data_IF_299654960447
#
_entry.id   IF_299654960447
#
_cell.length_a   1.000
_cell.length_b   1.000
_cell.length_c   1.000
_cell.angle_alpha   90.00
_cell.angle_beta   90.00
_cell.angle_gamma   90.00
#
_symmetry.space_group_name_H-M   'P 1'
#
loop_
_entity.id
_entity.type
_entity.pdbx_description
1 polymer ?
#
# COMPACT_ATOMS: atom_id res chain seq x y z
N UNK A 1 -27.29 8.92 27.35
CA UNK A 1 -26.09 8.95 26.25
C UNK A 1 -25.47 7.63 26.05
N UNK A 2 -24.78 8.22 25.27
CA UNK A 2 -24.10 6.60 24.19
C UNK A 2 -23.08 6.21 24.75
N UNK A 3 -22.74 5.44 24.86
CA UNK A 3 -20.89 5.00 24.98
C UNK A 3 -20.41 5.33 23.46
N UNK A 4 -20.88 5.04 22.58
CA UNK A 4 -20.54 4.84 21.24
C UNK A 4 -19.88 6.86 21.11
N UNK A 5 -21.08 7.71 21.24
CA UNK A 5 -20.82 9.20 21.28
C UNK A 5 -20.12 9.83 22.20
N UNK A 6 -19.64 8.87 23.47
CA UNK A 6 -18.34 9.33 23.97
C UNK A 6 -16.93 8.93 23.25
N UNK A 7 -17.10 7.46 22.47
CA UNK A 7 -15.50 7.06 21.83
C UNK A 7 -15.74 7.98 20.86
N UNK A 8 -16.64 8.54 19.96
CA UNK A 8 -16.34 9.34 19.26
C UNK A 8 -16.04 10.68 19.26
N UNK A 9 -16.28 11.54 20.34
CA UNK A 9 -15.59 12.38 21.00
C UNK A 9 -14.11 12.20 21.46
N UNK A 10 -13.72 10.66 21.94
CA UNK A 10 -12.71 11.13 22.32
C UNK A 10 -11.42 10.88 20.91
N UNK A 11 -11.97 10.01 20.09
CA UNK A 11 -11.25 10.04 18.92
C UNK A 11 -11.02 11.12 18.07
N UNK A 12 -12.29 12.50 18.24
CA UNK A 12 -12.19 13.72 17.84
C UNK A 12 -11.27 14.16 18.35
N UNK A 13 -10.68 14.05 19.88
CA UNK A 13 -10.36 14.66 20.53
C UNK A 13 -8.83 14.60 20.29
N UNK A 14 -8.10 13.03 19.99
CA UNK A 14 -6.89 13.00 19.48
C UNK A 14 -6.51 13.61 18.25
N UNK A 15 -7.64 13.33 17.28
CA UNK A 15 -7.32 13.62 15.98
C UNK A 15 -7.25 15.18 15.89
N UNK A 16 -7.61 16.04 16.25
CA UNK A 16 -8.01 17.42 16.55
C UNK A 16 -6.84 17.84 17.35
N UNK A 17 -5.96 16.78 18.21
CA UNK A 17 -4.98 17.23 19.01
C UNK A 17 -5.27 18.47 20.44
N UNK A 18 -6.83 18.93 20.40
CA UNK A 18 -6.96 19.75 21.07
C UNK A 18 -8.72 19.29 21.58
N UNK A 19 -9.01 19.75 22.77
CA UNK A 19 -10.45 19.88 23.04
C UNK A 19 -11.19 21.05 22.25
N UNK A 20 -10.45 21.97 22.12
CA UNK A 20 -10.90 23.17 21.71
C UNK A 20 -11.17 23.06 19.99
N UNK A 21 -10.35 22.50 19.15
CA UNK A 21 -10.63 22.75 17.84
C UNK A 21 -11.61 21.28 17.81
N UNK A 22 -12.05 20.02 18.44
CA UNK A 22 -12.47 19.11 18.51
C UNK A 22 -13.84 19.29 18.70
N UNK A 23 -14.36 20.27 19.66
CA UNK A 23 -15.33 20.87 20.09
C UNK A 23 -16.41 21.73 18.97
N UNK A 24 -15.12 22.90 18.14
CA UNK A 24 -15.57 23.16 17.05
C UNK A 24 -16.15 22.22 15.76
N UNK A 25 -14.83 21.28 15.18
CA UNK A 25 -15.62 19.90 14.82
C UNK A 25 -16.14 19.31 15.10
N UNK A 26 -17.41 18.98 15.92
CA UNK A 26 -18.32 18.50 16.54
C UNK A 26 -19.14 19.67 16.47
N UNK A 27 -19.01 20.48 16.48
CA UNK A 27 -20.16 21.84 16.76
C UNK A 27 -21.14 21.76 17.73
N UNK A 28 -19.89 21.53 19.55
CA UNK A 28 -20.37 21.21 20.89
C UNK A 28 -19.99 22.22 21.45
N UNK A 29 -20.06 22.06 22.44
CA UNK A 29 -19.79 23.40 23.63
C UNK A 29 -18.14 22.72 24.45
N UNK A 30 -17.14 23.31 23.83
CA UNK A 30 -15.22 22.71 24.62
C UNK A 30 -16.11 21.94 26.48
N UNK A 31 -16.72 22.51 27.07
CA UNK A 31 -17.02 22.30 28.39
C UNK A 31 -17.84 20.64 28.06
N UNK A 32 -19.13 20.46 27.41
CA UNK A 32 -19.85 19.76 26.97
C UNK A 32 -18.47 18.62 26.62
N UNK A 33 -17.80 18.57 25.67
CA UNK A 33 -16.65 17.77 25.04
C UNK A 33 -15.94 17.34 26.53
N UNK A 34 -15.69 18.44 26.84
CA UNK A 34 -14.46 18.12 28.18
C UNK A 34 -15.36 17.10 29.29
N UNK A 35 -16.41 17.12 29.36
CA UNK A 35 -17.46 16.58 30.47
C UNK A 35 -17.48 14.95 29.96
N UNK A 36 -17.88 15.02 28.75
CA UNK A 36 -17.92 13.40 28.08
C UNK A 36 -16.30 12.73 28.25
N UNK A 37 -15.51 13.12 27.98
CA UNK A 37 -14.09 12.83 27.60
C UNK A 37 -13.82 12.30 29.56
N UNK A 38 -14.36 13.33 29.97
CA UNK A 38 -14.17 12.72 31.65
C UNK A 38 -14.92 11.96 32.51
N UNK A 39 -16.01 11.54 31.91
CA UNK A 39 -17.26 10.50 32.30
C UNK A 39 -16.54 9.35 31.31
N UNK A 40 -16.30 9.19 30.10
CA UNK A 40 -15.20 7.84 29.41
C UNK A 40 -14.15 7.27 30.24
N UNK A 41 -13.10 8.50 30.85
CA UNK A 41 -12.07 8.16 31.67
C UNK A 41 -12.69 7.54 32.99
N UNK A 42 -13.46 8.11 33.73
CA UNK A 42 -13.94 7.84 34.46
C UNK A 42 -14.52 6.39 34.66
N UNK A 43 -15.54 6.50 33.71
CA UNK A 43 -16.08 4.76 33.64
C UNK A 43 -14.84 3.92 33.23
N UNK A 44 -13.81 4.19 32.64
CA UNK A 44 -13.01 3.18 32.59
C UNK A 44 -11.49 2.97 33.77
N UNK A 45 -11.68 3.76 34.19
CA UNK A 45 -11.01 3.55 35.78
C UNK A 45 -9.45 4.33 35.45
N UNK A 46 -9.33 4.78 34.04
CA UNK A 46 -7.72 5.15 33.49
C UNK A 46 -7.89 6.27 32.48
N UNK A 47 -7.45 7.45 33.04
CA UNK A 47 -6.74 8.48 31.85
C UNK A 47 -6.07 7.86 30.76
N UNK A 48 -6.98 8.82 29.54
CA UNK A 48 -6.67 8.04 28.36
C UNK A 48 -5.73 9.32 27.39
N UNK A 49 -5.94 10.48 28.25
CA UNK A 49 -5.40 11.81 27.47
C UNK A 49 -4.57 12.70 28.99
N UNK A 50 -3.32 12.95 28.37
CA UNK A 50 -2.77 13.53 29.17
C UNK A 50 -2.74 14.72 28.78
N UNK A 51 -3.44 15.94 29.87
CA UNK A 51 -3.71 17.24 29.99
C UNK A 51 -2.83 17.96 30.07
N UNK A 52 -2.12 18.77 29.01
CA UNK A 52 -1.54 20.12 29.55
C UNK A 52 -2.02 21.13 29.06
N UNK A 53 -1.71 22.38 29.35
CA UNK A 53 -2.39 23.73 29.03
C UNK A 53 -2.34 23.93 27.76
N UNK A 54 -1.47 23.15 26.85
CA UNK A 54 -1.22 23.85 25.10
C UNK A 54 -1.24 22.65 24.40
N UNK A 55 -0.89 21.42 24.95
CA UNK A 55 -1.42 19.95 23.79
C UNK A 55 -1.78 19.05 24.76
N UNK A 56 -2.49 18.17 24.15
CA UNK A 56 -3.12 16.72 24.68
C UNK A 56 -2.68 15.57 24.05
N UNK A 57 -1.69 14.95 24.82
CA UNK A 57 -0.22 13.56 24.59
C UNK A 57 -1.71 12.68 24.85
N UNK A 58 -1.71 11.49 24.06
CA UNK A 58 -2.27 10.31 24.54
C UNK A 58 -1.37 9.42 25.80
N UNK A 59 -1.87 9.06 26.84
CA UNK A 59 -1.32 8.32 27.68
C UNK A 59 -1.03 6.67 27.20
N UNK A 60 -0.69 5.16 27.32
CA UNK A 60 -0.04 4.18 26.91
C UNK A 60 -1.89 3.38 27.03
N UNK A 61 -2.70 3.43 27.84
CA UNK A 61 -3.77 3.21 27.49
C UNK A 61 -4.94 3.74 26.96
N UNK A 62 -4.49 5.01 26.41
CA UNK A 62 -5.21 5.97 25.87
C UNK A 62 -5.04 5.55 24.24
N UNK A 63 -3.70 5.41 24.09
CA UNK A 63 -2.98 4.64 22.73
C UNK A 63 -3.59 3.39 21.82
N UNK A 64 -3.86 2.30 23.37
CA UNK A 64 -4.65 1.33 23.35
C UNK A 64 -6.16 1.08 22.75
N UNK A 65 -6.87 2.25 23.82
CA UNK A 65 -8.24 2.78 23.49
C UNK A 65 -8.45 3.19 22.48
N UNK A 66 -7.60 4.33 21.63
CA UNK A 66 -8.08 4.66 20.62
C UNK A 66 -7.85 3.96 18.91
N UNK A 67 -6.93 2.82 19.20
CA UNK A 67 -6.87 1.98 18.35
C UNK A 67 -8.02 1.11 18.23
N UNK A 68 -8.49 0.83 19.09
CA UNK A 68 -9.40 -0.07 19.54
C UNK A 68 -10.72 0.39 18.88
N UNK A 69 -11.35 1.48 19.97
CA UNK A 69 -12.36 2.44 19.37
C UNK A 69 -12.72 3.09 17.79
N UNK A 70 -11.47 2.79 17.36
CA UNK A 70 -11.59 3.10 15.67
C UNK A 70 -11.88 2.14 15.16
N UNK A 71 -11.78 0.91 15.50
CA UNK A 71 -12.27 -0.09 14.60
C UNK A 71 -13.55 -0.45 14.83
N UNK A 72 -14.19 -0.21 16.30
CA UNK A 72 -15.52 -0.55 16.73
C UNK A 72 -16.24 0.37 16.06
N UNK A 73 -15.96 2.10 16.08
CA UNK A 73 -16.61 2.96 15.04
C UNK A 73 -16.69 2.55 13.88
N UNK A 74 -15.58 2.21 13.24
CA UNK A 74 -15.45 1.62 11.83
C UNK A 74 -16.82 0.43 11.56
N UNK A 75 -16.71 -0.40 12.76
CA UNK A 75 -18.02 -1.76 12.35
C UNK A 75 -19.43 -1.32 12.78
N UNK A 76 -19.40 -0.30 13.57
CA UNK A 76 -20.90 0.66 13.24
C UNK A 76 -21.28 1.09 12.66
N UNK A 77 -20.00 2.01 11.79
CA UNK A 77 -20.06 2.37 10.63
C UNK A 77 -20.67 1.74 9.46
N UNK A 78 -20.05 0.28 9.25
CA UNK A 78 -20.32 -0.57 8.52
C UNK A 78 -21.51 -0.88 8.48
N UNK A 79 -22.26 -1.52 9.59
CA UNK A 79 -23.30 -2.33 9.87
C UNK A 79 -24.54 -0.74 9.05
N UNK A 80 -24.44 0.21 9.78
CA UNK A 80 -25.47 0.92 9.25
C UNK A 80 -25.17 1.19 7.88
N UNK A 81 -23.93 1.20 7.20
CA UNK A 81 -23.63 1.21 5.74
C UNK A 81 -24.17 0.04 4.95
N UNK A 82 -24.70 -1.10 5.33
CA UNK A 82 -24.78 -2.28 4.62
C UNK A 82 -26.95 -2.46 4.51
N UNK A 83 -27.09 -1.15 5.31
CA UNK A 83 -28.70 -1.45 5.21
C UNK A 83 -28.96 -0.09 4.40
N UNK A 84 -27.94 1.06 4.08
CA UNK A 84 -28.43 2.00 3.40
C UNK A 84 -27.43 2.34 1.80
N UNK A 85 -27.42 1.43 1.17
CA UNK A 85 -26.39 1.21 0.01
C UNK A 85 -26.43 2.37 -0.90
N UNK A 86 -27.17 3.27 -0.62
CA UNK A 86 -27.52 4.32 -2.47
C UNK A 86 -26.73 5.64 -2.49
N UNK A 87 -26.34 6.26 -1.04
CA UNK A 87 -26.08 7.29 -1.02
C UNK A 87 -25.37 7.75 -0.06
N UNK A 88 -24.27 7.14 0.41
CA UNK A 88 -23.14 7.86 1.52
C UNK A 88 -21.94 8.11 1.30
N UNK A 89 -22.15 9.60 1.97
CA UNK A 89 -20.96 10.29 1.48
C UNK A 89 -19.47 9.49 2.90
N UNK A 90 -18.86 9.16 2.01
CA UNK A 90 -17.91 8.66 2.73
C UNK A 90 -16.85 9.82 3.76
N UNK A 91 -16.36 9.60 4.80
CA UNK A 91 -16.43 10.81 5.51
C UNK A 91 -15.00 10.02 6.64
N UNK A 92 -14.27 10.82 7.59
CA UNK A 92 -13.01 10.80 8.60
C UNK A 92 -11.77 10.31 8.17
N UNK A 93 -10.29 9.99 8.88
CA UNK A 93 -9.13 9.53 8.14
C UNK A 93 -9.14 8.01 7.65
N UNK A 94 -8.07 7.81 6.27
CA UNK A 94 -7.35 6.58 5.99
C UNK A 94 -6.34 6.97 6.16
N UNK A 95 -5.23 5.81 6.74
CA UNK A 95 -3.83 5.92 7.03
C UNK A 95 -3.48 4.92 6.08
N UNK A 96 -2.60 5.14 5.22
CA UNK A 96 -2.45 3.74 3.99
C UNK A 96 -1.03 3.60 4.07
N UNK A 97 0.38 2.36 4.31
CA UNK A 97 1.38 2.16 3.83
C UNK A 97 1.43 1.89 2.36
N UNK A 98 1.97 2.59 1.37
CA UNK A 98 1.90 2.08 0.28
C UNK A 98 3.62 2.29 -0.43
N UNK A 99 3.43 0.70 -1.20
CA UNK A 99 5.14 0.72 -1.76
C UNK A 99 5.34 2.30 -2.83
N UNK A 100 6.95 2.07 -2.87
CA UNK A 100 7.04 3.76 -3.52
C UNK A 100 7.02 3.55 -4.82
N UNK A 101 7.48 2.93 -5.34
CA UNK A 101 7.49 2.63 -6.99
C UNK A 101 5.56 2.49 -7.99
N UNK A 102 5.41 1.59 -6.62
CA UNK A 102 3.69 1.76 -7.49
C UNK A 102 3.04 2.20 -6.81
N UNK A 103 3.37 2.78 -5.83
CA UNK A 103 2.32 3.62 -4.73
C UNK A 103 2.19 5.14 -5.47
N UNK A 104 3.50 5.86 -6.20
CA UNK A 104 4.12 7.03 -6.74
C UNK A 104 3.19 6.99 -8.23
N UNK A 105 3.56 5.48 -8.92
CA UNK A 105 2.76 6.00 -10.41
C UNK A 105 1.56 5.71 -10.76
N UNK A 106 1.05 4.36 -9.73
CA UNK A 106 -0.54 4.06 -9.83
C UNK A 106 -0.89 4.28 -8.93
N UNK A 107 -0.92 4.26 -7.52
CA UNK A 107 -2.16 4.52 -6.88
C UNK A 107 -2.64 5.46 -6.34
N UNK A 108 -1.20 7.13 -6.34
CA UNK A 108 -1.22 8.27 -6.17
C UNK A 108 -2.57 8.64 -7.28
N UNK A 109 -2.17 8.62 -8.87
CA UNK A 109 -3.16 9.04 -9.84
C UNK A 109 -4.68 8.56 -9.23
N UNK A 110 -4.68 7.15 -8.93
CA UNK A 110 -5.99 6.17 -8.44
C UNK A 110 -7.15 6.97 -7.14
N UNK A 111 -5.92 7.06 -6.58
CA UNK A 111 -6.25 7.99 -5.31
C UNK A 111 -6.59 9.24 -5.49
N UNK A 112 -6.20 10.65 -5.99
CA UNK A 112 -6.09 11.57 -6.55
C UNK A 112 -7.97 11.19 -7.09
N UNK A 113 -7.96 10.49 -8.03
CA UNK A 113 -9.56 9.99 -8.16
C UNK A 113 -10.58 10.07 -7.07
N UNK A 114 -9.84 8.80 -6.67
CA UNK A 114 -11.32 8.38 -5.59
C UNK A 114 -11.44 10.16 -4.56
N UNK A 115 -10.13 10.73 -4.12
CA UNK A 115 -10.61 11.81 -3.10
C UNK A 115 -11.17 13.04 -3.84
N UNK A 116 -11.38 13.13 -5.07
CA UNK A 116 -12.64 13.91 -6.09
C UNK A 116 -13.87 13.62 -5.97
N UNK A 117 -13.82 11.87 -5.66
CA UNK A 117 -15.19 11.14 -5.58
C UNK A 117 -15.99 11.36 -4.15
N UNK A 118 -15.28 11.45 -2.96
CA UNK A 118 -15.09 12.14 -1.67
C UNK A 118 -14.24 12.82 -0.89
N UNK A 119 -14.49 13.51 -1.09
CA UNK A 119 -13.86 15.29 -0.92
C UNK A 119 -13.98 15.41 0.95
N UNK A 120 -14.95 14.58 1.84
CA UNK A 120 -15.01 14.85 3.01
C UNK A 120 -14.06 13.79 3.91
N UNK A 121 -12.94 12.63 2.72
CA UNK A 121 -11.83 11.81 3.34
C UNK A 121 -10.79 12.99 3.40
N UNK A 122 -9.93 12.54 4.52
CA UNK A 122 -8.85 12.85 4.93
C UNK A 122 -7.71 11.53 4.89
N UNK A 123 -6.95 11.50 3.77
CA UNK A 123 -5.75 10.41 3.56
C UNK A 123 -4.55 10.83 4.09
N UNK A 124 -4.08 9.70 4.80
CA UNK A 124 -2.78 9.90 5.51
C UNK A 124 -1.58 8.79 4.41
N UNK A 125 -0.92 9.12 3.44
CA UNK A 125 0.07 8.09 2.77
C UNK A 125 1.60 7.70 2.99
N UNK A 126 2.15 6.98 3.70
CA UNK A 126 3.29 6.58 3.86
C UNK A 126 4.13 5.32 2.85
N UNK A 127 4.71 6.35 2.29
CA UNK A 127 5.44 5.81 1.18
C UNK A 127 6.65 4.54 1.82
N UNK A 128 6.63 3.47 1.97
CA UNK A 128 7.69 3.11 2.33
C UNK A 128 7.93 1.30 1.69
N UNK A 129 8.97 0.85 0.91
CA UNK A 129 8.95 -0.71 1.04
C UNK A 129 9.18 -1.46 1.92
N UNK A 130 9.43 -0.73 3.11
CA UNK A 130 10.26 -1.39 4.54
C UNK A 130 8.90 -2.43 4.72
N UNK A 131 8.64 -3.40 5.50
CA UNK A 131 7.48 -4.47 6.35
C UNK A 131 7.10 -2.96 6.94
N UNK A 132 6.07 -2.78 7.22
CA UNK A 132 5.17 -2.34 8.72
C UNK A 132 4.52 -2.53 9.05
N UNK A 133 4.41 -2.99 10.52
CA UNK A 133 3.14 -3.34 11.25
C UNK A 133 2.40 -2.61 11.03
N UNK A 134 0.95 -3.05 10.80
CA UNK A 134 -0.08 -2.49 9.94
C UNK A 134 -0.81 -2.26 11.58
N UNK A 135 -1.09 -3.05 12.62
CA UNK A 135 -1.77 -2.63 13.81
C UNK A 135 -0.84 -1.92 14.71
N UNK A 136 0.12 -1.99 15.13
CA UNK A 136 1.14 -0.51 15.52
C UNK A 136 1.05 -0.10 15.15
N UNK A 137 1.27 0.28 13.94
CA UNK A 137 1.48 1.61 12.91
C UNK A 137 -0.23 2.49 12.83
N UNK A 138 -1.08 1.56 13.07
CA UNK A 138 -1.93 2.23 12.90
C UNK A 138 -2.59 2.57 11.85
N UNK A 139 -2.39 1.51 10.48
CA UNK A 139 -2.77 1.46 9.44
C UNK A 139 -3.88 1.23 9.18
N UNK A 140 -5.27 1.64 8.60
CA UNK A 140 -6.16 1.30 8.11
C UNK A 140 -5.91 -0.11 6.73
N UNK A 141 -5.11 0.28 6.12
CA UNK A 141 -4.56 -0.37 4.77
C UNK A 141 -3.46 -0.58 4.51
N UNK A 142 -2.49 -1.94 4.04
CA UNK A 142 -1.14 -1.42 3.38
C UNK A 142 -1.30 -1.81 2.14
N UNK A 143 -0.33 -1.69 0.97
CA UNK A 143 -0.48 -2.05 -0.16
C UNK A 143 0.79 -2.53 -0.15
N UNK A 144 1.18 -4.37 -0.65
CA UNK A 144 1.76 -4.96 -1.15
C UNK A 144 1.99 -5.63 -2.29
N UNK A 145 3.40 -5.99 -2.76
CA UNK A 145 3.30 -6.40 -4.11
C UNK A 145 4.26 -8.16 -4.03
N UNK A 146 3.88 -9.37 -4.31
CA UNK A 146 4.70 -10.19 -4.25
C UNK A 146 3.79 -11.39 -3.30
N UNK A 147 4.36 -12.32 -2.41
CA UNK A 147 3.72 -13.10 -2.45
C UNK A 147 3.91 -12.97 -0.69
N UNK A 148 2.47 -13.69 -0.26
CA UNK A 148 2.15 -12.98 1.06
C UNK A 148 2.21 -14.20 1.84
N UNK A 149 2.95 -14.29 2.98
CA UNK A 149 3.14 -15.37 3.99
C UNK A 149 1.92 -15.24 5.03
N UNK A 150 1.67 -16.30 5.32
CA UNK A 150 0.14 -16.96 6.12
C UNK A 150 0.38 -15.76 7.14
N UNK A 151 -0.41 -15.29 7.34
CA UNK A 151 -0.53 -14.21 8.77
C UNK A 151 -1.85 -14.20 9.23
N UNK A 152 -2.30 -13.45 10.42
CA UNK A 152 -3.68 -12.98 11.04
C UNK A 152 -4.30 -11.91 10.26
N UNK A 153 -3.61 -11.06 9.10
CA UNK A 153 -4.05 -10.33 8.43
C UNK A 153 -4.74 -11.20 7.16
N UNK A 154 -6.13 -10.04 6.55
CA UNK A 154 -6.66 -10.30 5.51
C UNK A 154 -6.24 -9.64 4.33
N UNK A 155 -6.18 -9.97 2.89
CA UNK A 155 -5.63 -9.66 1.91
C UNK A 155 -6.66 -9.60 0.33
N UNK A 156 -6.71 -9.11 -0.25
CA UNK A 156 -7.45 -8.73 -1.51
C UNK A 156 -6.80 -8.59 -2.47
N UNK A 157 -6.53 -8.92 -3.67
CA UNK A 157 -5.65 -8.91 -4.85
C UNK A 157 -6.16 -8.04 -5.58
N UNK A 158 -5.85 -6.68 -5.72
CA UNK A 158 -5.85 -5.76 -6.64
C UNK A 158 -5.40 -5.42 -8.20
N UNK A 159 -4.28 -6.08 -8.78
CA UNK A 159 -3.95 -6.45 -9.87
C UNK A 159 -2.90 -7.24 -9.82
N UNK A 160 -2.69 -7.79 -11.26
CA UNK A 160 -1.45 -9.06 -12.03
C UNK A 160 -0.26 -8.31 -11.28
N UNK A 161 0.55 -8.76 -11.52
CA UNK A 161 2.30 -7.99 -11.45
C UNK A 161 3.08 -8.60 -12.38
N UNK A 162 2.95 -8.62 -13.34
CA UNK A 162 3.83 -9.48 -14.90
C UNK A 162 5.44 -8.78 -14.78
N UNK A 163 6.27 -9.39 -14.68
CA UNK A 163 7.71 -9.30 -15.03
C UNK A 163 8.41 -9.54 -16.38
N UNK A 164 9.05 -8.57 -16.82
CA UNK A 164 9.84 -8.45 -17.85
C UNK A 164 11.71 -8.36 -17.83
N UNK A 165 12.25 -9.00 -18.51
CA UNK A 165 13.69 -8.62 -18.83
C UNK A 165 14.29 -8.06 -19.58
N UNK A 166 14.81 -7.03 -19.37
CA UNK A 166 15.08 -6.23 -20.45
C UNK A 166 16.56 -5.67 -19.96
N UNK A 167 16.85 -4.71 -21.05
CA UNK A 167 18.31 -3.87 -20.91
C UNK A 167 17.91 -2.58 -22.26
N UNK A 168 18.60 -2.12 -22.40
CA UNK A 168 19.02 -0.69 -22.85
C UNK A 168 19.43 -1.46 -24.81
N UNK A 169 18.68 -0.82 -25.94
CA UNK A 169 19.72 -0.97 -27.35
C UNK A 169 20.71 -0.81 -27.30
N UNK A 170 21.70 0.10 -26.22
CA UNK A 170 22.92 0.20 -26.43
C UNK A 170 23.83 -0.29 -25.74
N UNK A 171 22.96 -1.56 -24.55
CA UNK A 171 23.60 -2.25 -23.89
C UNK A 171 23.46 -3.59 -24.76
N UNK A 172 22.29 -3.97 -25.35
CA UNK A 172 22.09 -4.88 -26.13
C UNK A 172 23.51 -5.03 -27.25
N UNK A 173 23.40 -3.71 -27.81
CA UNK A 173 24.72 -3.94 -29.25
C UNK A 173 25.96 -3.84 -28.87
N UNK A 174 26.36 -3.33 -27.44
CA UNK A 174 27.71 -3.78 -27.20
C UNK A 174 27.86 -4.66 -26.22
N UNK A 175 26.89 -5.81 -26.02
CA UNK A 175 27.22 -7.30 -25.20
C UNK A 175 26.61 -8.55 -25.62
N UNK A 176 25.86 -7.84 -26.68
CA UNK A 176 25.03 -9.55 -27.48
C UNK A 176 23.65 -9.23 -26.83
N UNK A 177 22.65 -10.17 -27.54
CA UNK A 177 21.54 -10.20 -27.10
C UNK A 177 21.25 -11.64 -26.69
N UNK A 178 20.89 -12.09 -25.29
CA UNK A 178 20.97 -13.41 -24.83
C UNK A 178 19.68 -13.97 -24.96
N UNK A 179 19.87 -15.23 -26.20
CA UNK A 179 18.74 -15.84 -26.57
C UNK A 179 18.36 -17.32 -25.56
N UNK A 180 19.15 -17.33 -24.40
CA UNK A 180 18.49 -18.51 -23.76
C UNK A 180 19.24 -17.93 -22.31
N UNK A 181 18.21 -18.68 -21.17
CA UNK A 181 18.28 -18.13 -19.96
C UNK A 181 20.44 -18.34 -19.40
N UNK A 182 20.84 -19.14 -20.09
CA UNK A 182 21.90 -19.59 -19.93
C UNK A 182 23.07 -18.76 -19.99
N UNK A 183 22.97 -17.80 -20.99
CA UNK A 183 23.97 -16.91 -21.49
C UNK A 183 23.53 -16.15 -20.41
N UNK A 184 22.79 -15.53 -19.69
CA UNK A 184 22.64 -14.13 -18.99
C UNK A 184 24.04 -14.36 -17.95
N UNK A 185 24.84 -15.15 -17.54
CA UNK A 185 25.81 -15.27 -16.79
C UNK A 185 26.76 -14.57 -17.48
N UNK A 186 27.08 -14.63 -18.98
CA UNK A 186 27.90 -13.36 -19.30
C UNK A 186 27.80 -12.28 -19.95
N UNK A 187 26.88 -11.52 -18.76
CA UNK A 187 25.84 -10.43 -18.83
C UNK A 187 25.68 -9.90 -17.22
N UNK A 188 26.07 -8.68 -17.10
CA UNK A 188 26.21 -7.88 -16.25
C UNK A 188 24.21 -7.81 -16.01
N UNK A 189 23.76 -8.16 -14.52
CA UNK A 189 22.23 -8.53 -13.87
C UNK A 189 22.01 -7.36 -12.96
N UNK A 190 21.71 -6.33 -13.07
CA UNK A 190 21.10 -5.34 -12.23
C UNK A 190 20.20 -5.92 -11.48
N UNK A 191 20.56 -6.79 -10.19
CA UNK A 191 20.18 -7.36 -8.79
C UNK A 191 19.13 -6.27 -7.98
N UNK A 192 17.80 -6.77 -8.07
CA UNK A 192 17.30 -6.27 -6.35
C UNK A 192 17.56 -6.91 -5.41
N UNK A 193 17.23 -6.15 -3.84
CA UNK A 193 17.56 -6.77 -3.24
C UNK A 193 16.61 -8.18 -2.47
N UNK A 194 16.13 -8.59 -3.23
CA UNK A 194 15.07 -9.39 -2.81
C UNK A 194 15.31 -10.65 -3.65
N UNK A 195 16.80 -10.92 -4.77
CA UNK A 195 17.27 -11.71 -5.64
C UNK A 195 17.11 -12.93 -4.51
N UNK A 196 16.34 -13.92 -5.21
CA UNK A 196 16.27 -15.36 -4.59
C UNK A 196 18.01 -16.16 -4.57
N UNK A 197 18.61 -16.66 -3.34
CA UNK A 197 19.60 -16.82 -3.26
C UNK A 197 20.18 -17.80 -3.84
N UNK A 198 18.89 -19.13 -4.39
CA UNK A 198 18.95 -20.02 -5.71
C UNK A 198 18.88 -19.63 -7.21
N UNK A 199 18.50 -18.45 -7.29
CA UNK A 199 18.62 -17.72 -8.72
C UNK A 199 17.20 -17.70 -9.17
N UNK A 200 17.05 -16.16 -9.80
CA UNK A 200 15.88 -15.79 -10.38
C UNK A 200 14.88 -17.43 -11.45
N UNK A 201 13.65 -18.08 -11.17
CA UNK A 201 13.71 -19.20 -12.14
C UNK A 201 12.71 -18.10 -12.94
N UNK A 202 13.04 -18.91 -13.89
CA UNK A 202 12.16 -18.90 -15.67
C UNK A 202 11.78 -20.07 -15.92
N UNK A 203 10.55 -20.41 -16.62
CA UNK A 203 9.84 -21.40 -17.36
C UNK A 203 9.95 -21.23 -19.09
N UNK A 204 10.13 -21.70 -19.58
CA UNK A 204 9.99 -22.15 -21.24
C UNK A 204 8.92 -22.85 -21.32
N UNK A 205 8.29 -22.81 -22.82
CA UNK A 205 6.99 -22.73 -23.14
C UNK A 205 6.55 -24.38 -23.15
N UNK A 206 7.63 -25.04 -22.52
CA UNK A 206 7.04 -26.60 -22.13
C UNK A 206 7.14 -26.71 -20.39
N UNK A 207 7.36 -25.76 -19.62
CA UNK A 207 6.93 -25.55 -18.57
C UNK A 207 8.60 -26.24 -17.72
N UNK A 208 9.41 -26.53 -18.47
CA UNK A 208 11.15 -26.43 -17.74
C UNK A 208 11.60 -25.20 -17.09
N UNK A 209 11.85 -25.46 -15.54
CA UNK A 209 12.15 -24.61 -14.92
C UNK A 209 13.36 -24.07 -15.04
N UNK A 210 14.36 -22.84 -15.54
CA UNK A 210 15.66 -22.71 -15.52
C UNK A 210 16.11 -21.81 -14.34
N UNK A 211 16.90 -21.57 -13.87
CA UNK A 211 17.80 -20.87 -12.66
C UNK A 211 18.70 -19.82 -13.29
N UNK A 212 18.27 -18.53 -13.16
CA UNK A 212 19.29 -17.57 -13.88
C UNK A 212 20.23 -17.03 -12.51
N UNK A 213 21.26 -17.47 -12.32
CA UNK A 213 22.67 -17.10 -11.53
C UNK A 213 23.04 -16.52 -12.25
N UNK A 214 23.49 -15.07 -12.16
CA UNK A 214 24.10 -14.01 -12.82
C UNK A 214 25.24 -13.38 -12.15
N UNK A 215 26.07 -12.84 -12.18
CA UNK A 215 27.22 -12.00 -11.73
C UNK A 215 26.60 -10.54 -11.53
N UNK A 216 26.70 -9.76 -10.59
CA UNK A 216 25.94 -8.66 -10.75
C UNK A 216 27.12 -7.58 -9.74
N UNK A 217 27.63 -5.93 -10.27
CA UNK A 217 27.93 -5.50 -9.99
C UNK A 217 27.36 -4.34 -9.16
N UNK A 218 25.89 -4.63 -9.19
CA UNK A 218 24.89 -3.60 -8.43
C UNK A 218 23.87 -4.63 -7.81
N UNK A 219 23.61 -4.07 -6.76
CA UNK A 219 22.24 -4.44 -5.73
C UNK A 219 21.47 -3.59 -5.02
N UNK A 220 20.20 -2.92 -5.59
CA UNK A 220 19.81 -1.77 -4.61
C UNK A 220 18.09 -2.79 -4.67
N UNK A 221 17.58 -2.14 -3.54
CA UNK A 221 16.24 -2.34 -3.11
C UNK A 221 14.90 -1.38 -3.67
N UNK A 222 15.81 -0.44 -5.01
CA UNK A 222 14.62 0.42 -5.65
C UNK A 222 14.60 0.03 -7.04
N UNK A 223 13.65 -0.46 -7.82
CA UNK A 223 13.76 -0.68 -8.81
C UNK A 223 13.24 0.12 -9.98
N UNK A 224 13.06 1.77 -9.88
CA UNK A 224 13.20 3.01 -10.80
C UNK A 224 14.90 3.19 -10.42
N UNK A 225 15.53 2.84 -9.60
CA UNK A 225 16.89 3.20 -10.00
C UNK A 225 17.52 2.07 -10.87
N UNK A 226 17.09 0.89 -10.56
CA UNK A 226 17.63 -0.05 -11.47
C UNK A 226 17.18 0.14 -13.16
N UNK A 227 15.80 1.12 -13.16
CA UNK A 227 15.58 1.13 -14.51
C UNK A 227 16.53 2.10 -15.18
N UNK A 228 16.85 3.25 -14.38
CA UNK A 228 17.53 4.52 -14.88
C UNK A 228 18.85 3.88 -14.97
N UNK A 229 19.47 2.90 -14.32
CA UNK A 229 20.88 2.07 -15.02
C UNK A 229 20.98 1.28 -16.05
N UNK A 230 19.34 0.30 -16.31
CA UNK A 230 19.83 0.15 -17.25
C UNK A 230 19.21 0.93 -18.70
N UNK A 231 18.73 1.76 -18.50
CA UNK A 231 18.52 2.81 -19.78
C UNK A 231 19.79 3.42 -19.68
N UNK A 232 20.77 3.76 -19.15
CA UNK A 232 22.22 4.29 -18.86
C UNK A 232 23.26 2.86 -19.71
N UNK A 233 22.61 1.90 -20.04
CA UNK A 233 23.65 0.46 -20.42
C UNK A 233 24.42 -0.24 -19.81
N UNK A 234 24.37 0.20 -17.90
CA UNK A 234 24.53 -0.51 -17.36
C UNK A 234 24.70 -2.19 -17.40
N UNK A 235 23.99 -2.89 -17.84
CA UNK A 235 23.17 -4.21 -17.96
C UNK A 235 21.31 -4.50 -18.14
N UNK A 236 21.63 -5.53 -18.17
CA UNK A 236 20.08 -6.16 -18.19
C UNK A 236 19.32 -5.77 -16.69
N UNK A 237 18.26 -6.04 -16.53
CA UNK A 237 16.97 -5.85 -15.53
C UNK A 237 16.23 -7.04 -15.26
N UNK A 238 15.47 -7.78 -14.13
CA UNK A 238 14.40 -8.40 -14.47
C UNK A 238 13.72 -7.44 -13.28
N UNK A 239 12.23 -6.97 -14.08
CA UNK A 239 11.76 -5.74 -13.40
C UNK A 239 10.36 -6.02 -13.28
N UNK A 240 9.06 -5.45 -12.71
CA UNK A 240 7.75 -5.77 -12.91
C UNK A 240 7.49 -4.65 -14.61
N UNK A 241 6.37 -5.20 -14.83
CA UNK A 241 6.00 -4.40 -16.23
C UNK A 241 5.81 -2.87 -15.81
N UNK A 242 5.65 -2.78 -14.97
CA UNK A 242 4.55 -1.25 -14.22
C UNK A 242 5.76 -0.38 -13.69
N UNK A 243 6.79 -0.56 -13.59
CA UNK A 243 7.89 -0.07 -13.55
C UNK A 243 8.73 0.81 -15.17
N UNK A 244 8.58 -0.50 -15.43
CA UNK A 244 9.89 -0.02 -17.13
C UNK A 244 8.75 0.11 -18.29
N UNK A 245 6.81 0.32 -17.91
CA UNK A 245 6.36 -0.34 -19.47
C UNK A 245 6.62 1.23 -20.46
N UNK A 246 6.59 2.37 -19.81
CA UNK A 246 7.05 3.08 -20.63
C UNK A 246 8.63 3.52 -21.25
N UNK A 247 9.42 3.11 -20.84
CA UNK A 247 10.37 3.36 -21.47
C UNK A 247 10.32 1.62 -22.57
N UNK A 248 9.84 0.40 -22.74
CA UNK A 248 9.21 -0.03 -23.17
C UNK A 248 8.09 0.17 -24.54
N UNK A 249 7.17 0.61 -24.17
CA UNK A 249 6.91 1.94 -25.52
C UNK A 249 7.16 2.49 -26.09
N UNK A 250 8.69 3.32 -25.44
CA UNK A 250 9.21 4.56 -26.32
C UNK A 250 10.46 3.27 -26.62
N UNK A 251 10.88 2.34 -26.85
CA UNK A 251 11.90 1.36 -26.86
C UNK A 251 13.12 1.27 -26.47
N UNK A 252 13.23 2.50 -25.33
CA UNK A 252 14.30 2.41 -24.79
C UNK A 252 14.66 1.46 -23.75
N UNK A 253 14.09 0.90 -23.91
CA UNK A 253 14.34 -0.31 -22.87
C UNK A 253 13.42 -1.69 -24.08
N UNK A 254 14.53 -2.93 -23.99
CA UNK A 254 14.08 -3.62 -25.10
C UNK A 254 14.04 -5.06 -24.57
N UNK A 255 12.35 -6.20 -24.26
CA UNK A 255 12.54 -7.17 -24.18
C UNK A 255 13.40 -8.08 -24.42
N UNK A 256 13.79 -9.04 -23.79
CA UNK A 256 14.87 -10.39 -24.22
C UNK A 256 14.02 -11.30 -23.71
N UNK A 257 14.56 -12.78 -23.91
CA UNK A 257 13.82 -13.88 -23.82
C UNK A 257 12.67 -13.64 -23.36
N UNK A 258 11.35 -13.58 -24.17
CA UNK A 258 10.02 -13.27 -24.62
C UNK A 258 9.58 -14.68 -24.30
N UNK A 259 10.32 -15.40 -24.78
CA UNK A 259 10.28 -17.46 -24.59
C UNK A 259 9.71 -17.84 -23.15
N UNK A 260 10.22 -17.16 -22.11
CA UNK A 260 10.39 -17.23 -21.15
C UNK A 260 9.36 -16.83 -20.19
N UNK A 261 8.97 -16.74 -19.33
CA UNK A 261 8.21 -16.46 -18.04
C UNK A 261 8.43 -16.49 -16.88
N UNK A 262 7.95 -15.57 -15.75
CA UNK A 262 7.86 -15.96 -14.10
C UNK A 262 6.95 -15.72 -14.00
N UNK A 263 6.64 -16.58 -12.68
CA UNK A 263 5.53 -16.58 -11.85
C UNK A 263 4.82 -15.29 -11.80
N UNK A 264 3.79 -14.98 -12.11
CA UNK A 264 2.76 -13.88 -11.57
C UNK A 264 2.64 -13.69 -10.19
N UNK A 265 2.76 -12.11 -9.20
CA UNK A 265 2.72 -11.76 -8.44
C UNK A 265 1.70 -11.05 -8.46
N UNK A 266 1.18 -10.43 -7.29
CA UNK A 266 -0.37 -9.75 -7.40
C UNK A 266 0.09 -8.46 -6.49
N UNK A 267 -0.19 -7.42 -6.62
CA UNK A 267 -0.35 -6.07 -6.11
C UNK A 267 -1.92 -6.73 -5.16
N UNK A 268 -1.43 -6.41 -3.55
CA UNK A 268 -2.54 -6.95 -2.13
C UNK A 268 -2.63 -5.36 -1.44
N UNK A 269 -4.06 -5.38 -1.58
CA UNK A 269 -4.70 -4.40 0.14
C UNK A 269 -4.47 -5.48 1.14
N UNK A 270 -3.50 -5.15 2.08
CA UNK A 270 -4.02 -6.03 3.26
C UNK A 270 -4.14 -4.95 4.36
N UNK A 271 -5.12 -5.80 5.41
CA UNK A 271 -5.87 -5.13 6.57
C UNK A 271 -6.32 -5.89 7.64
N UNK A 272 -6.27 -5.26 8.79
CA UNK A 272 -6.60 -6.40 10.05
C UNK A 272 -7.48 -7.06 9.72
N UNK A 273 -7.56 -8.06 10.35
CA UNK A 273 -8.90 -9.27 10.22
C UNK A 273 -9.95 -8.78 11.57
N UNK A 274 -10.43 -7.66 10.66
CA UNK A 274 -11.90 -7.77 11.54
C UNK A 274 -13.13 -8.07 11.16
N UNK A 275 -14.17 -7.91 12.34
CA UNK A 275 -15.40 -8.92 11.73
C UNK A 275 -16.23 -8.09 11.16
N UNK A 276 -16.10 -6.69 10.63
CA UNK A 276 -16.57 -6.00 9.68
C UNK A 276 -15.61 -5.14 8.89
N UNK A 277 -15.04 -4.93 7.66
CA UNK A 277 -14.00 -4.05 6.77
C UNK A 277 -15.13 -2.75 6.72
N UNK A 278 -14.47 -1.56 7.40
CA UNK A 278 -14.90 -0.04 7.59
C UNK A 278 -15.60 -0.14 6.08
N UNK A 279 -16.48 0.59 5.71
CA UNK A 279 -17.08 0.93 4.25
C UNK A 279 -15.73 1.74 3.10
N UNK A 280 -15.40 2.84 3.98
CA UNK A 280 -14.37 3.65 3.23
C UNK A 280 -13.01 2.99 2.91
N UNK A 281 -12.82 2.01 3.73
CA UNK A 281 -11.42 1.09 3.27
C UNK A 281 -11.74 0.18 2.18
N UNK A 282 -13.44 -0.58 2.00
CA UNK A 282 -14.20 -1.23 1.22
C UNK A 282 -14.08 -0.52 0.09
N UNK A 283 -14.80 0.50 0.22
CA UNK A 283 -14.78 1.50 -1.23
C UNK A 283 -13.65 1.84 -1.64
N UNK A 284 -12.69 1.60 -1.05
CA UNK A 284 -10.82 2.67 -1.75
C UNK A 284 -10.59 0.63 -2.38
N UNK A 285 -10.52 -0.32 -1.73
CA UNK A 285 -10.34 -1.38 -2.07
C UNK A 285 -10.98 -1.64 -3.59
N UNK A 286 -12.32 -1.95 -3.58
CA UNK A 286 -13.08 -1.90 -4.97
C UNK A 286 -13.08 -0.96 -6.08
N UNK A 287 -12.72 0.02 -5.63
CA UNK A 287 -12.46 1.51 -6.67
C UNK A 287 -11.12 0.85 -7.36
N UNK A 288 -10.04 0.40 -6.74
CA UNK A 288 -9.19 0.18 -7.19
C UNK A 288 -8.68 -1.51 -8.20
N UNK A 289 -9.36 -2.17 -7.78
CA UNK A 289 -9.82 -3.45 -7.65
C UNK A 289 -10.29 -3.09 -9.65
N UNK A 290 -11.56 -2.53 -9.71
CA UNK A 290 -12.42 -2.31 -10.97
C UNK A 290 -11.47 -1.23 -11.89
N UNK A 291 -10.62 -0.43 -10.97
CA UNK A 291 -9.52 0.36 -12.09
C UNK A 291 -8.32 -0.01 -12.86
N UNK A 292 -7.64 -1.04 -12.27
CA UNK A 292 -6.67 -2.19 -12.58
C UNK A 292 -7.00 -3.17 -13.12
N UNK A 293 -8.18 -3.59 -12.97
CA UNK A 293 -8.08 -5.04 -13.50
C UNK A 293 -7.38 -6.08 -13.52
N UNK A 294 -8.32 -6.96 -14.11
CA UNK A 294 -6.78 -8.34 -14.61
C UNK A 294 -6.15 -7.87 -15.62
N UNK A 295 -5.97 -7.21 -16.36
CA UNK A 295 -5.51 -6.41 -17.55
C UNK A 295 -4.98 -5.09 -17.29
N UNK A 296 -4.19 -4.77 -16.55
CA UNK A 296 -3.45 -3.78 -16.20
C UNK A 296 -3.19 -2.50 -17.48
N UNK A 297 -3.21 -1.45 -17.35
CA UNK A 297 -2.97 -0.41 -18.84
C UNK A 297 -1.46 -0.67 -19.15
N UNK A 298 -0.61 -0.73 -18.12
CA UNK A 298 0.83 -1.08 -17.79
C UNK A 298 1.22 -1.99 -18.51
N UNK A 299 0.40 -3.83 -18.85
CA UNK A 299 0.92 -5.03 -19.49
C UNK A 299 -0.26 -4.68 -20.49
N UNK A 300 -0.84 -3.12 -21.74
CA UNK A 300 -1.50 -3.35 -22.49
C UNK A 300 -0.62 -3.27 -23.66
N UNK A 301 0.69 -3.45 -23.83
CA UNK A 301 1.52 -2.44 -24.62
C UNK A 301 2.32 -3.40 -25.05
#
# INVERSE_FOLDING_TARGET
>A
MGQLEDMQVFVRVVEAGSITKAASQLSLAKSAVSKRLSDLESRLGSKLINRTTRTSSLTDAGHQYYRRVQLLIGEVDSLNGDIARENKVLTGSLKLAVPLSFGITHLTPSIDLFMRQHPQLNLELDFSDRKVDIIEGGYDLAFRIGYLPDSSLKARKIAPINHVICASPDYLTRQGIPEAPAQLKSHNILKHGTWPLAGMPLWDHTGQKHLVNADSNLTTNNGDAMMQLALSGHGIIILPTFIVWKALEKGDLVPILENYSMAIMHAYAIYPATRYLPLKVRSLIDFLIERFGEAPYWDQT
#
